data_IF_097661053594
#
_entry.id   IF_097661053594
#
_cell.length_a   1.000
_cell.length_b   1.000
_cell.length_c   1.000
_cell.angle_alpha   90.00
_cell.angle_beta   90.00
_cell.angle_gamma   90.00
#
_symmetry.space_group_name_H-M   'P 1'
#
loop_
_entity.id
_entity.type
_entity.pdbx_description
1 polymer ?
#
# COMPACT_ATOMS: atom_id res chain seq x y z
N UNK A 1 -0.97 24.70 0.10
CA UNK A 1 -0.70 23.13 0.54
C UNK A 1 -0.87 22.63 1.76
N UNK A 2 -0.48 23.44 2.96
CA UNK A 2 0.01 23.43 4.06
C UNK A 2 -1.55 23.46 4.53
N UNK A 3 -2.76 24.09 4.04
CA UNK A 3 -4.44 24.34 4.30
C UNK A 3 -5.26 23.04 3.67
N UNK A 4 -4.38 22.33 3.17
CA UNK A 4 -5.36 20.84 2.60
C UNK A 4 -4.61 19.54 2.89
N UNK A 5 -3.39 19.58 3.23
CA UNK A 5 -2.65 18.63 3.52
C UNK A 5 -2.14 18.62 4.92
N UNK A 6 -2.85 18.04 6.05
CA UNK A 6 -2.18 18.70 7.67
C UNK A 6 -1.09 17.83 7.66
N UNK A 7 -0.43 16.66 7.20
CA UNK A 7 0.22 15.56 7.59
C UNK A 7 1.71 16.09 6.83
N UNK A 8 2.96 17.06 7.66
CA UNK A 8 3.69 17.39 7.00
C UNK A 8 5.10 16.03 6.27
N UNK A 9 4.60 14.94 6.43
CA UNK A 9 5.40 13.87 5.84
C UNK A 9 4.91 13.27 4.63
N UNK A 10 3.17 13.45 4.75
CA UNK A 10 3.11 13.40 3.17
C UNK A 10 3.14 14.66 2.55
N UNK A 11 3.33 15.85 2.68
CA UNK A 11 3.46 17.28 2.49
C UNK A 11 4.89 16.65 1.46
N UNK A 12 6.17 16.49 2.45
CA UNK A 12 7.41 16.10 2.07
C UNK A 12 7.60 14.95 0.90
N UNK A 13 6.73 13.98 1.22
CA UNK A 13 6.70 13.38 -0.45
C UNK A 13 6.21 13.68 -1.24
N UNK A 14 4.99 14.06 -1.51
CA UNK A 14 4.34 14.48 -2.60
C UNK A 14 5.69 15.89 -3.19
N UNK A 15 6.25 17.25 -2.32
CA UNK A 15 6.89 17.42 -3.02
C UNK A 15 8.58 17.73 -3.44
N UNK A 16 8.62 15.87 -3.40
CA UNK A 16 9.99 15.40 -4.25
C UNK A 16 9.53 14.44 -5.50
N UNK A 17 8.37 14.82 -5.62
CA UNK A 17 7.93 14.45 -7.25
C UNK A 17 7.62 16.13 -7.75
N UNK A 18 7.97 16.75 -7.50
CA UNK A 18 7.95 18.32 -7.94
C UNK A 18 9.50 18.63 -8.67
N UNK A 19 9.75 19.31 -9.86
CA UNK A 19 11.05 19.55 -10.28
C UNK A 19 11.00 20.69 -11.24
N UNK A 20 11.72 21.55 -11.26
CA UNK A 20 11.90 22.87 -11.97
C UNK A 20 12.10 22.58 -13.18
N UNK A 21 11.62 22.46 -14.12
CA UNK A 21 11.80 22.50 -15.63
C UNK A 21 13.11 23.36 -16.17
N UNK A 22 13.17 23.53 -17.73
CA UNK A 22 13.61 24.36 -18.25
C UNK A 22 13.88 25.63 -18.43
N UNK A 23 12.65 26.23 -18.47
CA UNK A 23 11.60 27.21 -18.61
C UNK A 23 11.79 28.11 -16.84
N UNK A 24 12.52 27.15 -15.75
CA UNK A 24 12.38 27.56 -14.42
C UNK A 24 11.04 27.38 -13.51
N UNK A 25 10.08 26.84 -14.02
CA UNK A 25 8.87 26.08 -14.04
C UNK A 25 8.51 24.77 -12.61
N UNK A 26 7.54 24.91 -11.78
CA UNK A 26 7.49 23.81 -11.38
C UNK A 26 6.61 22.82 -11.82
N UNK A 27 7.39 21.74 -12.39
CA UNK A 27 6.66 20.28 -13.09
C UNK A 27 6.01 19.53 -11.83
N UNK A 28 5.33 18.50 -11.89
CA UNK A 28 5.36 16.80 -11.81
C UNK A 28 6.49 16.21 -12.53
N UNK A 29 6.79 15.48 -11.66
CA UNK A 29 7.96 14.19 -12.08
C UNK A 29 6.50 13.24 -12.76
N UNK A 30 5.63 13.27 -12.35
CA UNK A 30 4.64 11.99 -12.17
C UNK A 30 3.44 12.68 -13.21
N UNK A 31 3.25 11.72 -14.05
CA UNK A 31 1.55 12.40 -14.90
C UNK A 31 0.57 12.47 -14.44
N UNK A 32 0.33 13.47 -13.61
CA UNK A 32 -0.51 13.88 -13.15
C UNK A 32 -1.93 13.69 -13.77
N UNK A 33 -2.12 14.01 -15.07
CA UNK A 33 -3.60 14.08 -15.62
C UNK A 33 -4.11 12.81 -16.12
N UNK A 34 -2.98 11.90 -16.44
CA UNK A 34 -3.40 10.32 -16.85
C UNK A 34 -3.63 9.85 -14.69
N UNK A 35 -3.05 10.41 -13.99
CA UNK A 35 -3.30 9.60 -12.97
C UNK A 35 -5.13 10.13 -12.32
N UNK A 36 -4.78 11.31 -12.88
CA UNK A 36 -6.33 11.59 -12.47
C UNK A 36 -7.44 11.72 -13.58
N UNK A 37 -7.33 10.74 -14.73
CA UNK A 37 -8.09 10.21 -15.45
C UNK A 37 -7.97 8.58 -15.58
N UNK A 38 -7.13 8.10 -15.00
CA UNK A 38 -7.31 6.57 -14.29
C UNK A 38 -7.83 6.45 -13.03
N UNK A 39 -7.95 7.21 -12.60
CA UNK A 39 -8.33 7.41 -10.60
C UNK A 39 -9.19 6.27 -10.10
N UNK A 40 -10.76 6.17 -11.08
CA UNK A 40 -11.91 5.81 -10.94
C UNK A 40 -11.36 4.20 -11.04
N UNK A 41 -10.03 3.67 -11.93
CA UNK A 41 -9.69 2.37 -12.20
C UNK A 41 -8.98 2.20 -11.63
N UNK A 42 -7.90 3.17 -11.07
CA UNK A 42 -6.76 2.47 -9.75
C UNK A 42 -7.56 1.99 -7.93
N UNK A 43 -8.75 3.10 -8.35
CA UNK A 43 -9.76 3.08 -6.65
C UNK A 43 -11.11 1.64 -6.57
N UNK A 44 -10.75 1.54 -8.09
CA UNK A 44 -12.23 0.64 -7.77
C UNK A 44 -11.68 -1.08 -7.13
N UNK A 45 -10.55 -1.16 -6.98
CA UNK A 45 -9.70 -2.16 -6.88
C UNK A 45 -9.98 -3.42 -7.84
N UNK A 46 -9.61 -4.62 -7.07
CA UNK A 46 -9.93 -6.24 -7.95
C UNK A 46 -11.44 -6.11 -8.20
N UNK A 47 -11.43 -6.46 -9.25
CA UNK A 47 -12.78 -7.07 -9.67
C UNK A 47 -13.17 -8.20 -9.17
N UNK A 48 -14.01 -8.60 -8.06
CA UNK A 48 -14.15 -10.07 -7.84
C UNK A 48 -14.47 -11.29 -8.62
N UNK A 49 -14.88 -10.96 -9.33
CA UNK A 49 -15.54 -11.83 -10.71
C UNK A 49 -14.37 -12.19 -11.61
N UNK A 50 -13.01 -12.15 -11.15
CA UNK A 50 -12.09 -12.76 -12.10
C UNK A 50 -11.29 -13.82 -11.27
N UNK A 51 -11.71 -13.71 -9.90
CA UNK A 51 -11.52 -14.69 -9.04
C UNK A 51 -12.65 -15.76 -9.02
N UNK A 52 -13.75 -15.99 -9.46
CA UNK A 52 -15.07 -16.44 -9.19
C UNK A 52 -14.92 -18.39 -9.73
N UNK A 53 -13.55 -18.15 -10.69
CA UNK A 53 -13.20 -20.03 -10.79
C UNK A 53 -12.12 -20.11 -9.22
N UNK A 54 -12.58 -19.65 -8.27
CA UNK A 54 -11.37 -19.50 -7.09
C UNK A 54 -10.78 -21.39 -6.78
N UNK A 55 -9.68 -21.42 -7.13
CA UNK A 55 -9.04 -22.43 -6.64
C UNK A 55 -8.27 -21.46 -5.82
N UNK A 56 -8.21 -22.33 -4.44
CA UNK A 56 -6.90 -21.52 -3.75
C UNK A 56 -5.60 -21.76 -4.11
N UNK A 57 -4.80 -20.85 -4.02
CA UNK A 57 -3.43 -20.57 -4.67
C UNK A 57 -2.38 -21.23 -3.38
N UNK A 58 -2.18 -22.48 -3.85
CA UNK A 58 -1.06 -23.63 -3.08
C UNK A 58 0.42 -23.55 -3.36
N UNK A 59 1.31 -23.73 -2.34
CA UNK A 59 2.54 -24.11 -2.91
C UNK A 59 3.66 -23.40 -3.41
N UNK A 60 3.26 -21.64 -2.63
CA UNK A 60 3.53 -20.53 -2.80
C UNK A 60 4.13 -20.28 -0.93
N UNK A 61 4.65 -20.15 -0.40
CA UNK A 61 5.10 -19.18 0.91
C UNK A 61 3.77 -17.57 0.50
N UNK A 62 3.31 -17.48 1.21
CA UNK A 62 2.31 -15.88 1.20
C UNK A 62 2.64 -15.36 2.42
N UNK A 63 3.05 -14.02 2.67
CA UNK A 63 3.38 -13.74 4.19
C UNK A 63 2.52 -12.20 3.80
N UNK A 64 1.36 -11.89 4.35
CA UNK A 64 0.90 -10.16 4.80
C UNK A 64 1.63 -9.71 5.88
N UNK A 65 2.26 -8.50 5.46
CA UNK A 65 2.65 -7.71 6.62
C UNK A 65 1.74 -6.26 6.68
N UNK A 66 1.05 -6.46 8.22
CA UNK A 66 0.17 -5.19 8.21
C UNK A 66 0.23 -4.32 9.37
N UNK A 67 0.42 -2.91 9.11
CA UNK A 67 0.30 -2.36 10.47
C UNK A 67 -0.69 -2.25 11.07
N UNK A 68 -1.16 -2.06 12.29
CA UNK A 68 -2.42 -2.56 12.99
C UNK A 68 -2.89 -0.88 12.95
N UNK A 69 -2.65 0.09 12.65
CA UNK A 69 -3.43 1.20 12.45
C UNK A 69 -3.15 1.79 10.68
N UNK A 70 -3.87 0.85 9.86
CA UNK A 70 -3.57 1.07 8.49
C UNK A 70 -5.12 0.01 8.36
N UNK A 71 -6.10 0.71 7.35
CA UNK A 71 -7.30 0.52 7.09
C UNK A 71 -7.15 -0.72 5.79
N UNK A 72 -6.08 -0.46 5.45
CA UNK A 72 -5.89 -1.56 4.07
C UNK A 72 -5.94 -3.22 3.94
N UNK A 73 -5.42 -3.83 5.31
CA UNK A 73 -5.88 -4.97 5.71
C UNK A 73 -6.58 -5.02 6.98
N UNK A 74 -7.78 -5.09 7.71
CA UNK A 74 -8.47 -5.02 8.66
C UNK A 74 -8.91 -6.60 8.64
N UNK A 75 -9.18 -7.16 10.36
CA UNK A 75 -9.22 -8.14 10.49
C UNK A 75 -10.54 -9.01 9.72
N UNK A 76 -11.90 -8.67 9.37
CA UNK A 76 -12.48 -9.02 8.45
C UNK A 76 -12.32 -9.31 7.01
N UNK A 77 -11.06 -8.64 6.73
CA UNK A 77 -10.31 -9.37 5.23
C UNK A 77 -9.07 -10.57 5.40
N UNK A 78 -9.03 -10.99 6.62
CA UNK A 78 -9.01 -12.47 7.07
C UNK A 78 -9.30 -13.28 6.37
N UNK A 79 -10.53 -13.89 6.78
CA UNK A 79 -11.11 -15.09 6.24
C UNK A 79 -10.87 -14.65 4.63
N UNK A 80 -11.40 -14.11 3.43
CA UNK A 80 -10.99 -13.77 2.30
C UNK A 80 -9.61 -13.73 1.97
N UNK A 81 -8.60 -13.61 2.67
CA UNK A 81 -7.40 -13.20 2.40
C UNK A 81 -6.89 -15.38 2.33
N UNK A 82 -7.09 -15.53 3.64
CA UNK A 82 -7.29 -17.42 4.11
C UNK A 82 -7.69 -18.05 2.61
N UNK A 83 -9.38 -17.79 2.37
CA UNK A 83 -9.75 -18.22 1.19
C UNK A 83 -9.02 -18.35 -0.29
N UNK A 84 -8.35 -17.18 -0.05
CA UNK A 84 -7.31 -17.43 -1.56
C UNK A 84 -6.11 -17.72 -1.02
N UNK A 85 -5.58 -17.82 0.16
CA UNK A 85 -4.26 -18.13 0.35
C UNK A 85 -4.57 -19.10 1.52
N UNK A 86 -4.75 -20.64 1.03
CA UNK A 86 -4.57 -20.78 3.25
C UNK A 86 -3.82 -20.90 3.89
N UNK A 87 -2.70 -20.85 3.28
CA UNK A 87 -1.18 -21.24 3.81
C UNK A 87 -0.46 -19.40 4.29
N UNK A 88 -1.32 -18.65 3.94
CA UNK A 88 -0.89 -17.15 4.25
C UNK A 88 -0.88 -17.18 5.83
N UNK A 89 0.52 -16.50 5.69
CA UNK A 89 0.90 -16.11 7.20
C UNK A 89 0.08 -14.35 7.26
N UNK A 90 0.19 -13.59 8.42
CA UNK A 90 -0.12 -12.36 8.64
C UNK A 90 1.02 -11.88 9.74
N UNK A 91 1.77 -10.90 9.73
CA UNK A 91 2.48 -10.45 10.94
C UNK A 91 1.58 -9.21 10.80
N UNK A 92 1.52 -8.96 12.24
CA UNK A 92 1.67 -7.33 12.51
C UNK A 92 2.10 -7.11 13.26
N UNK A 93 1.93 -5.87 12.55
CA UNK A 93 3.18 -4.45 13.06
C UNK A 93 2.12 -3.32 14.09
N UNK A 94 2.50 -3.58 15.23
CA UNK A 94 2.10 -2.45 16.06
C UNK A 94 2.31 -1.06 16.06
N UNK A 95 1.64 -0.29 16.29
CA UNK A 95 2.17 1.52 16.16
C UNK A 95 2.59 2.00 14.49
N UNK A 96 2.30 1.37 13.30
CA UNK A 96 2.47 1.46 12.24
C UNK A 96 0.85 1.47 11.63
N UNK A 97 0.65 2.58 10.46
CA UNK A 97 -0.16 2.68 9.37
C UNK A 97 0.37 1.96 8.16
N UNK A 98 0.00 2.45 7.15
CA UNK A 98 -0.08 1.95 6.01
C UNK A 98 1.60 2.05 5.72
N UNK A 99 2.13 2.83 5.76
CA UNK A 99 3.60 3.34 5.83
C UNK A 99 4.78 2.43 6.64
N UNK A 100 4.25 1.55 7.14
CA UNK A 100 5.01 0.16 8.43
C UNK A 100 6.25 0.53 8.27
N UNK A 101 6.67 0.12 6.75
CA UNK A 101 8.00 0.38 6.53
C UNK A 101 9.06 1.80 7.33
N UNK A 102 8.17 3.04 6.87
CA UNK A 102 8.46 3.91 7.18
C UNK A 102 7.95 4.71 9.19
N UNK A 103 7.44 3.84 9.22
CA UNK A 103 6.94 4.46 10.89
C UNK A 103 7.33 3.04 11.62
N UNK A 104 7.63 2.06 11.63
CA UNK A 104 8.13 1.23 12.56
C UNK A 104 9.63 0.30 11.50
N UNK A 105 10.48 0.69 11.05
CA UNK A 105 11.54 0.43 10.15
C UNK A 105 12.19 -0.91 10.53
N UNK A 106 12.23 -0.59 12.02
CA UNK A 106 13.27 -2.00 13.05
C UNK A 106 12.43 -3.49 12.99
N UNK A 107 10.80 -2.94 13.35
CA UNK A 107 9.99 -4.07 13.61
C UNK A 107 9.34 -4.70 12.05
N UNK A 108 9.45 -3.99 10.91
CA UNK A 108 9.13 -4.05 9.09
C UNK A 108 10.04 -5.10 8.74
N UNK A 109 11.70 -4.46 9.68
CA UNK A 109 12.73 -5.57 8.42
C UNK A 109 12.90 -6.86 9.66
N UNK A 110 12.95 -6.79 11.02
CA UNK A 110 12.35 -8.19 11.30
C UNK A 110 11.14 -8.80 11.00
N UNK A 111 10.14 -8.63 10.66
CA UNK A 111 9.12 -9.53 9.80
C UNK A 111 9.49 -9.96 8.39
N UNK A 112 10.10 -9.06 7.88
CA UNK A 112 10.80 -9.57 6.67
C UNK A 112 11.90 -10.43 7.00
N UNK A 113 12.76 -10.39 7.64
CA UNK A 113 13.73 -11.33 7.64
C UNK A 113 13.11 -12.84 8.24
N UNK A 114 12.04 -12.81 9.14
CA UNK A 114 11.29 -13.68 9.45
C UNK A 114 10.73 -14.56 8.54
N UNK A 115 10.61 -14.42 7.35
CA UNK A 115 9.96 -14.97 6.03
C UNK A 115 10.99 -15.32 5.13
N UNK A 116 12.33 -14.88 5.01
CA UNK A 116 13.41 -15.24 4.12
C UNK A 116 14.51 -16.14 4.67
#
# INVERSE_FOLDING_TARGET
MAEKLHNPTLRQFLIKNIHRNKDDYFEWKINVPVLKHALVSITSGVNSEWFDDRRPILGYPVTFIRGLNSDYISDSDLPGIKAIYPEARVIDIKDAGHWLHAEQPEKFIEALLSVI
#
